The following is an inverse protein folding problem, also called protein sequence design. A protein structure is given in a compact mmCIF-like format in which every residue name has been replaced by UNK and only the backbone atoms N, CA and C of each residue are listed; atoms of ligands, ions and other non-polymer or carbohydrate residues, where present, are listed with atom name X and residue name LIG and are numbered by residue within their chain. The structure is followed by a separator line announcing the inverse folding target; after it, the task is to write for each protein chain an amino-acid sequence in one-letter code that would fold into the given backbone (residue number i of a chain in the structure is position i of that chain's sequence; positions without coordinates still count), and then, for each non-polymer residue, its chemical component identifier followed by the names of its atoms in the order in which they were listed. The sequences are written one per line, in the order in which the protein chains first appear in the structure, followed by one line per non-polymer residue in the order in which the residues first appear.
data_IF_978610688820
#
_entry.id   IF_978610688820
#
_cell.length_a   1.000
_cell.length_b   1.000
_cell.length_c   1.000
_cell.angle_alpha   90.00
_cell.angle_beta   90.00
_cell.angle_gamma   90.00
#
_symmetry.space_group_name_H-M   'P 1'
#
loop_
_entity.id
_entity.type
_entity.pdbx_description
1 polymer ?
#
# COMPACT_ATOMS: atom_id res chain seq x y z
N UNK A 1 -12.89 -27.50 10.08
CA UNK A 1 -12.66 -26.94 11.30
C UNK A 1 -12.76 -25.27 11.39
N UNK A 2 -14.40 -24.76 10.95
CA UNK A 2 -14.64 -23.60 11.49
C UNK A 2 -15.44 -23.65 12.68
N UNK A 3 -14.94 -23.16 13.81
CA UNK A 3 -15.50 -22.80 15.03
C UNK A 3 -16.76 -22.64 14.97
N UNK A 4 -17.61 -23.29 16.17
CA UNK A 4 -18.80 -22.94 16.65
C UNK A 4 -18.65 -21.31 16.97
N UNK A 5 -19.38 -20.20 16.18
CA UNK A 5 -19.31 -19.24 16.20
C UNK A 5 -20.20 -18.77 17.59
N UNK A 6 -19.68 -19.04 18.78
CA UNK A 6 -19.84 -18.57 20.14
C UNK A 6 -21.09 -17.55 20.09
N UNK A 7 -22.46 -17.53 19.84
CA UNK A 7 -23.48 -16.82 20.28
C UNK A 7 -22.89 -16.09 21.19
N UNK A 8 -22.38 -14.95 21.31
CA UNK A 8 -22.67 -13.86 22.61
C UNK A 8 -23.59 -14.24 23.27
N UNK A 9 -23.97 -14.23 24.47
CA UNK A 9 -25.11 -14.53 25.19
C UNK A 9 -25.32 -13.31 25.12
N UNK A 10 -26.41 -12.74 24.92
CA UNK A 10 -27.01 -11.16 24.79
C UNK A 10 -27.18 -10.41 26.08
N UNK A 11 -25.55 -9.97 26.43
CA UNK A 11 -26.02 -9.23 27.95
C UNK A 11 -26.88 -8.28 27.47
N UNK A 12 -27.87 -8.59 29.06
CA UNK A 12 -29.23 -6.99 29.16
C UNK A 12 -28.74 -6.04 28.92
N UNK A 13 -27.56 -5.90 29.38
CA UNK A 13 -26.67 -4.13 29.61
C UNK A 13 -27.08 -3.72 28.08
N UNK A 14 -25.91 -4.42 27.35
CA UNK A 14 -25.67 -4.05 26.00
C UNK A 14 -26.92 -3.99 25.05
N UNK A 15 -28.32 -5.48 25.09
CA UNK A 15 -29.30 -5.08 24.70
C UNK A 15 -29.85 -3.93 24.51
N UNK A 16 -30.14 -3.45 26.02
CA UNK A 16 -30.93 -2.70 26.41
C UNK A 16 -29.84 -1.10 25.49
N UNK A 17 -28.82 -0.99 25.61
CA UNK A 17 -28.13 0.13 25.32
C UNK A 17 -28.79 0.41 23.97
N UNK A 18 -28.42 -0.99 22.80
CA UNK A 18 -28.80 -0.34 21.84
C UNK A 18 -30.43 -0.30 21.46
N UNK A 19 -30.90 -0.95 22.33
CA UNK A 19 -32.44 -0.44 22.42
C UNK A 19 -32.95 1.14 22.59
N UNK A 20 -32.24 1.53 23.63
CA UNK A 20 -32.07 2.84 23.92
C UNK A 20 -31.62 4.07 22.94
N UNK A 21 -30.18 3.46 22.45
CA UNK A 21 -29.86 4.23 20.97
C UNK A 21 -30.97 4.17 19.72
N UNK A 22 -31.39 3.30 19.63
CA UNK A 22 -32.31 3.04 18.31
C UNK A 22 -33.57 3.93 18.67
N UNK A 23 -33.90 4.01 19.91
CA UNK A 23 -34.97 4.86 19.79
C UNK A 23 -34.94 6.25 20.52
N UNK A 24 -33.47 6.56 20.53
CA UNK A 24 -33.63 8.00 20.97
C UNK A 24 -33.37 8.82 19.25
N UNK A 25 -32.37 7.38 18.83
CA UNK A 25 -31.97 8.14 17.22
C UNK A 25 -33.25 8.33 16.04
N UNK A 26 -34.55 7.44 16.41
CA UNK A 26 -35.56 7.60 15.62
C UNK A 26 -36.33 8.83 16.31
N UNK A 27 -36.23 8.82 17.87
CA UNK A 27 -37.20 10.49 18.25
C UNK A 27 -36.46 11.53 17.79
N UNK A 28 -35.52 11.35 17.31
CA UNK A 28 -34.89 12.46 17.28
C UNK A 28 -34.89 12.99 15.89
N UNK A 29 -34.88 11.62 14.86
CA UNK A 29 -35.15 11.68 13.25
C UNK A 29 -36.67 12.34 13.43
N UNK A 30 -37.64 12.23 14.07
CA UNK A 30 -39.27 12.71 14.46
C UNK A 30 -39.49 13.89 14.64
N UNK A 31 -38.55 14.03 15.89
CA UNK A 31 -38.78 15.90 15.99
C UNK A 31 -38.09 16.57 14.57
N UNK A 32 -36.71 16.10 14.42
CA UNK A 32 -36.09 16.88 13.06
C UNK A 32 -37.18 17.05 12.02
N UNK A 33 -38.05 15.82 11.74
CA UNK A 33 -38.67 15.75 10.27
C UNK A 33 -39.94 16.77 10.90
N UNK A 34 -40.51 17.02 11.70
CA UNK A 34 -41.10 18.31 11.83
C UNK A 34 -40.71 19.53 12.72
N UNK A 35 -39.36 19.71 13.01
CA UNK A 35 -39.35 20.77 13.19
C UNK A 35 -37.97 21.32 12.14
N UNK A 36 -38.26 23.05 11.98
CA UNK A 36 -37.66 23.49 11.09
C UNK A 36 -36.01 24.33 11.05
N UNK A 37 -35.55 23.94 12.35
CA UNK A 37 -34.36 24.48 13.23
C UNK A 37 -33.47 23.63 12.08
N UNK A 38 -33.39 22.41 11.82
CA UNK A 38 -32.06 21.90 11.06
C UNK A 38 -32.76 22.15 9.61
N UNK A 39 -33.30 22.48 8.60
CA UNK A 39 -34.39 22.86 7.48
C UNK A 39 -33.26 23.58 6.76
N UNK A 40 -32.14 24.21 7.14
CA UNK A 40 -31.26 25.16 6.94
C UNK A 40 -29.89 24.61 6.64
N UNK A 41 -29.68 23.45 6.97
CA UNK A 41 -28.29 22.16 6.90
C UNK A 41 -28.65 21.54 5.87
N UNK A 42 -27.80 21.76 4.43
CA UNK A 42 -26.91 21.14 3.75
C UNK A 42 -26.89 19.99 4.22
N UNK A 43 -27.36 18.35 4.34
CA UNK A 43 -26.75 17.15 4.82
C UNK A 43 -26.45 16.68 2.99
N UNK A 44 -26.95 16.80 2.38
CA UNK A 44 -26.55 16.24 1.05
C UNK A 44 -25.33 15.70 0.25
N UNK A 45 -23.86 16.78 0.13
CA UNK A 45 -23.02 16.78 -0.16
C UNK A 45 -22.64 15.18 1.17
N UNK A 46 -22.63 15.04 2.29
CA UNK A 46 -22.00 14.02 3.62
C UNK A 46 -22.71 12.68 3.37
N UNK A 47 -23.88 12.79 3.06
CA UNK A 47 -24.97 11.71 2.41
C UNK A 47 -23.75 11.05 1.01
N UNK A 48 -24.24 11.78 0.26
CA UNK A 48 -24.27 11.72 -1.33
C UNK A 48 -22.74 11.12 -1.47
N UNK A 49 -21.39 11.83 -0.41
CA UNK A 49 -20.02 10.93 -0.57
C UNK A 49 -20.83 9.60 0.29
N UNK A 50 -21.22 9.43 0.97
CA UNK A 50 -21.13 8.11 1.95
C UNK A 50 -22.21 7.01 0.60
N UNK A 51 -22.99 7.40 0.20
CA UNK A 51 -24.01 6.56 -0.51
C UNK A 51 -23.14 6.64 -2.09
N UNK A 52 -22.59 7.31 -2.62
CA UNK A 52 -21.35 6.44 -3.28
C UNK A 52 -20.30 5.56 -3.18
N UNK A 53 -19.81 5.90 -2.04
CA UNK A 53 -18.61 4.91 -1.45
C UNK A 53 -19.58 3.70 -0.76
N UNK A 54 -20.86 3.21 -0.55
CA UNK A 54 -21.63 2.05 -0.43
C UNK A 54 -21.98 1.26 -2.20
N UNK A 55 -22.11 2.14 -2.54
CA UNK A 55 -22.69 2.08 -4.20
C UNK A 55 -21.49 1.31 -4.76
N UNK A 56 -20.43 1.99 -4.80
CA UNK A 56 -18.61 1.67 -4.71
C UNK A 56 -18.88 -0.36 -4.47
N UNK A 57 -19.22 -0.10 -3.47
CA UNK A 57 -18.38 -2.11 -2.25
C UNK A 57 -19.55 -2.76 -3.04
N UNK A 58 -20.59 -2.39 -3.12
CA UNK A 58 -22.06 -3.34 -3.60
C UNK A 58 -21.40 -3.28 -5.07
N UNK A 59 -20.86 -3.08 -5.85
CA UNK A 59 -20.48 -2.98 -7.48
C UNK A 59 -19.29 -3.78 -6.99
N UNK A 60 -18.32 -3.68 -6.15
CA UNK A 60 -17.41 -4.14 -6.15
C UNK A 60 -17.78 -5.21 -6.13
N UNK A 61 -18.41 -6.17 -4.25
CA UNK A 61 -19.19 -7.34 -4.09
C UNK A 61 -19.42 -8.02 -5.23
N UNK A 62 -20.44 -7.06 -6.01
CA UNK A 62 -21.24 -7.74 -7.34
C UNK A 62 -20.31 -8.15 -8.18
N UNK A 63 -19.75 -7.54 -8.36
CA UNK A 63 -18.71 -7.76 -9.87
C UNK A 63 -17.62 -8.48 -9.51
N UNK A 64 -16.52 -8.60 -8.62
CA UNK A 64 -15.71 -9.26 -8.08
C UNK A 64 -16.13 -10.30 -7.30
N UNK A 65 -16.72 -11.70 -7.97
CA UNK A 65 -16.46 -12.93 -7.37
C UNK A 65 -14.97 -13.00 -6.96
N UNK A 66 -14.98 -13.31 -5.62
CA UNK A 66 -13.57 -13.69 -5.10
C UNK A 66 -13.67 -15.34 -4.59
N UNK A 67 -13.07 -15.54 -5.82
CA UNK A 67 -13.02 -17.38 -6.21
C UNK A 67 -11.60 -17.11 -5.70
N UNK A 68 -11.69 -17.34 -4.11
CA UNK A 68 -10.18 -17.69 -3.24
C UNK A 68 -9.73 -19.17 -3.00
N UNK A 69 -10.42 -20.16 -4.26
CA UNK A 69 -10.68 -21.64 -3.92
C UNK A 69 -9.14 -21.49 -5.22
N UNK A 70 -7.95 -21.43 -4.51
CA UNK A 70 -6.88 -22.02 -4.81
C UNK A 70 -6.57 -23.19 -4.37
N UNK A 71 -6.44 -23.76 -5.45
CA UNK A 71 -5.96 -26.15 -5.45
C UNK A 71 -4.48 -25.87 -4.60
N UNK A 72 -4.17 -26.87 -3.96
CA UNK A 72 -3.48 -27.95 -3.50
C UNK A 72 -2.02 -27.49 -4.50
N UNK A 73 -2.55 -27.49 -5.49
CA UNK A 73 -1.80 -28.10 -6.62
C UNK A 73 -1.07 -26.66 -6.76
N UNK A 74 -2.08 -25.63 -7.56
CA UNK A 74 -1.78 -24.25 -8.09
C UNK A 74 -0.58 -23.84 -6.58
N UNK A 75 -0.85 -24.11 -5.53
CA UNK A 75 -0.31 -23.13 -4.06
C UNK A 75 0.97 -23.82 -4.01
N UNK A 76 1.33 -25.19 -4.96
CA UNK A 76 2.11 -26.07 -4.77
C UNK A 76 3.07 -25.40 -6.21
N UNK A 77 2.61 -25.29 -7.08
CA UNK A 77 2.78 -24.51 -8.46
C UNK A 77 3.72 -23.00 -7.90
N UNK A 78 2.94 -22.25 -7.40
CA UNK A 78 3.25 -21.37 -6.98
C UNK A 78 4.66 -21.21 -5.78
N UNK A 79 4.60 -22.17 -4.65
CA UNK A 79 5.70 -22.46 -4.03
C UNK A 79 6.98 -22.56 -4.79
N UNK A 80 7.06 -23.89 -5.49
CA UNK A 80 7.90 -24.30 -6.30
C UNK A 80 8.62 -23.13 -7.45
N UNK A 81 7.68 -22.15 -7.80
CA UNK A 81 8.25 -21.38 -8.62
C UNK A 81 8.61 -19.90 -8.11
N UNK A 82 7.81 -19.78 -6.86
CA UNK A 82 8.10 -18.68 -5.87
C UNK A 82 9.25 -19.19 -4.65
N UNK A 83 10.61 -19.52 -4.77
CA UNK A 83 11.39 -19.75 -4.36
C UNK A 83 10.85 -18.97 -3.14
N UNK A 84 11.51 -19.53 -1.81
CA UNK A 84 11.21 -18.58 -0.67
C UNK A 84 12.30 -17.19 -1.12
N UNK A 85 11.66 -15.98 -1.02
CA UNK A 85 12.34 -15.11 -1.71
C UNK A 85 13.51 -14.64 -0.44
N UNK A 86 14.91 -15.27 -1.53
CA UNK A 86 15.51 -15.01 -0.91
C UNK A 86 16.33 -13.36 -0.63
N UNK A 87 16.32 -12.78 0.47
CA UNK A 87 16.46 -11.91 0.92
C UNK A 87 18.07 -11.20 0.86
N UNK A 88 18.62 -10.55 -0.26
CA UNK A 88 19.54 -10.17 -0.42
C UNK A 88 19.86 -8.93 0.05
N UNK A 89 21.19 -8.63 0.64
CA UNK A 89 21.67 -7.31 1.67
C UNK A 89 22.64 -6.50 -0.22
N UNK A 90 22.40 -5.41 -0.48
CA UNK A 90 22.88 -4.58 -1.16
C UNK A 90 23.03 -3.37 -0.87
N UNK A 91 24.30 -2.59 -2.17
CA UNK A 91 24.29 -1.45 -1.93
C UNK A 91 24.55 -1.21 -4.02
N UNK A 92 24.27 0.52 -4.04
CA UNK A 92 23.64 0.88 -5.63
C UNK A 92 24.65 2.28 -5.43
N UNK A 93 24.92 2.30 -6.69
CA UNK A 93 25.60 4.30 -6.96
C UNK A 93 24.53 4.59 -8.32
N UNK A 94 23.73 5.43 -8.18
CA UNK A 94 22.54 5.98 -9.01
C UNK A 94 23.56 7.40 -9.61
N UNK A 95 22.75 7.21 -11.09
CA UNK A 95 22.84 8.39 -11.35
C UNK A 95 21.67 8.94 -12.23
N UNK A 96 21.27 10.17 -11.99
CA UNK A 96 19.80 10.38 -12.74
C UNK A 96 20.35 11.25 -13.78
N UNK A 97 19.03 10.75 -14.78
CA UNK A 97 18.83 10.92 -15.76
C UNK A 97 18.06 12.49 -16.67
N UNK A 98 18.11 13.54 -16.50
CA UNK A 98 16.96 14.27 -17.23
C UNK A 98 16.03 13.63 -18.07
N UNK A 99 14.25 13.97 -17.91
CA UNK A 99 13.34 13.39 -18.69
C UNK A 99 13.91 13.96 -19.96
N UNK A 100 13.63 13.32 -20.83
CA UNK A 100 14.19 13.32 -22.39
C UNK A 100 15.90 13.50 -23.03
N UNK A 101 16.55 12.92 -21.91
CA UNK A 101 17.63 12.92 -22.39
C UNK A 101 18.10 12.86 -23.57
N UNK A 102 18.84 13.52 -24.26
CA UNK A 102 19.36 12.82 -25.70
C UNK A 102 20.41 11.41 -25.43
N UNK A 103 21.03 11.06 -26.31
CA UNK A 103 22.07 9.88 -26.77
C UNK A 103 22.84 10.39 -26.38
N UNK A 104 23.65 11.41 -26.50
CA UNK A 104 24.72 11.98 -26.03
C UNK A 104 24.99 11.99 -24.19
N UNK A 105 23.85 13.06 -24.17
CA UNK A 105 23.66 12.52 -22.39
C UNK A 105 23.64 11.35 -21.75
N UNK A 106 22.94 10.74 -21.97
CA UNK A 106 22.97 9.09 -21.79
C UNK A 106 24.27 8.26 -22.21
N UNK A 107 25.07 8.49 -23.32
CA UNK A 107 26.28 7.88 -23.66
C UNK A 107 27.71 8.41 -22.61
N UNK A 108 27.00 9.59 -21.63
CA UNK A 108 28.20 10.41 -21.33
C UNK A 108 27.85 9.79 -19.23
N UNK A 109 26.38 9.44 -19.31
CA UNK A 109 26.08 9.10 -17.74
C UNK A 109 26.69 7.64 -17.70
N UNK A 110 26.53 6.74 -18.96
CA UNK A 110 26.60 5.68 -19.21
C UNK A 110 28.24 5.79 -18.69
N UNK A 111 28.99 6.46 -19.60
CA UNK A 111 30.35 6.54 -19.51
C UNK A 111 30.80 6.72 -17.64
N UNK A 112 30.72 7.60 -17.42
CA UNK A 112 30.77 7.70 -15.95
C UNK A 112 30.32 6.58 -14.78
N UNK A 113 29.05 5.80 -15.08
CA UNK A 113 29.24 4.59 -14.41
C UNK A 113 30.27 3.47 -14.85
N UNK A 114 30.15 3.73 -16.12
CA UNK A 114 31.46 2.80 -16.53
C UNK A 114 32.66 2.71 -15.69
N UNK A 115 33.27 4.04 -15.55
CA UNK A 115 34.52 4.58 -15.11
C UNK A 115 34.36 4.49 -13.44
N UNK A 116 32.83 4.60 -12.70
CA UNK A 116 32.93 4.01 -11.81
C UNK A 116 32.85 2.55 -11.05
N UNK A 117 32.29 1.93 -12.25
CA UNK A 117 32.45 0.25 -11.87
C UNK A 117 34.10 0.07 -11.71
N UNK A 118 34.50 0.60 -12.79
CA UNK A 118 36.20 0.55 -13.37
C UNK A 118 36.80 0.65 -11.95
N UNK A 119 36.92 1.38 -10.97
CA UNK A 119 37.27 1.83 -9.57
C UNK A 119 36.93 0.87 -8.86
N UNK A 120 35.57 0.77 -8.58
CA UNK A 120 35.23 -0.56 -7.80
C UNK A 120 36.05 -1.59 -7.67
N UNK A 121 36.10 -2.43 -9.84
CA UNK A 121 36.59 -3.51 -9.86
C UNK A 121 38.12 -3.59 -9.72
N UNK A 122 38.60 -2.30 -9.46
CA UNK A 122 40.44 -1.96 -9.01
C UNK A 122 40.53 -1.73 -7.19
N UNK A 123 39.26 -2.36 -6.60
CA UNK A 123 39.06 -2.23 -5.23
C UNK A 123 39.01 -1.47 -4.49
N UNK A 124 38.67 0.11 -5.31
CA UNK A 124 38.65 1.20 -4.37
C UNK A 124 36.77 0.91 -3.42
N UNK A 125 37.20 1.52 -2.42
CA UNK A 125 35.83 1.22 -1.61
C UNK A 125 34.48 1.76 -1.88
N UNK A 126 33.83 0.92 -2.09
CA UNK A 126 32.28 1.27 -2.56
C UNK A 126 31.62 2.24 -1.90
N UNK A 127 31.66 1.95 -0.79
CA UNK A 127 30.90 3.46 0.26
C UNK A 127 31.17 4.37 -0.26
N UNK A 128 32.43 4.95 -0.27
CA UNK A 128 33.52 6.49 -0.05
C UNK A 128 33.12 6.74 -1.69
N UNK A 129 32.89 6.03 -2.61
CA UNK A 129 32.08 6.36 -4.36
C UNK A 129 31.16 6.57 -3.69
N UNK A 130 30.51 5.87 -2.98
CA UNK A 130 28.50 6.32 -3.34
C UNK A 130 27.93 7.39 -2.58
N UNK A 131 29.11 7.70 -2.00
CA UNK A 131 29.23 8.76 -1.01
C UNK A 131 29.48 10.06 -1.29
N UNK A 132 30.35 9.99 -2.92
CA UNK A 132 31.00 11.44 -3.16
C UNK A 132 30.11 11.34 -4.41
N UNK A 133 29.34 10.38 -5.45
CA UNK A 133 29.27 9.77 -6.87
C UNK A 133 27.66 9.83 -6.92
N UNK A 134 27.04 9.09 -5.96
CA UNK A 134 25.72 8.39 -5.95
C UNK A 134 24.83 9.92 -5.85
N UNK A 135 24.06 10.00 -6.72
CA UNK A 135 22.60 10.89 -7.00
C UNK A 135 21.30 10.33 -6.48
N UNK A 136 21.62 9.17 -5.65
CA UNK A 136 20.62 8.80 -5.02
C UNK A 136 20.38 9.57 -3.43
N UNK A 137 19.05 10.37 -2.89
CA UNK A 137 19.39 11.02 -1.85
C UNK A 137 19.43 10.04 -0.86
N UNK A 138 18.67 8.84 -0.78
CA UNK A 138 18.42 7.97 0.18
C UNK A 138 19.48 7.32 0.58
N UNK A 139 20.53 7.26 -0.26
CA UNK A 139 20.94 5.77 0.41
C UNK A 139 22.79 6.28 0.37
N UNK A 140 23.05 7.75 -0.96
CA UNK A 140 24.27 7.87 -0.83
C UNK A 140 25.12 8.26 0.11
N UNK A 141 24.84 9.04 0.98
CA UNK A 141 25.34 8.97 2.65
C UNK A 141 25.42 8.04 3.54
N UNK A 142 25.07 6.94 3.49
CA UNK A 142 24.91 5.79 3.79
C UNK A 142 25.71 4.82 3.12
N UNK A 143 26.51 5.54 2.10
CA UNK A 143 27.32 4.57 1.19
C UNK A 143 26.84 3.87 0.14
N UNK A 144 25.35 4.22 -0.15
CA UNK A 144 24.79 3.51 -1.13
C UNK A 144 23.74 2.14 -0.39
N UNK A 145 23.68 2.21 1.20
CA UNK A 145 23.10 0.87 1.68
C UNK A 145 21.47 0.92 1.51
N UNK A 146 21.17 -0.08 0.25
CA UNK A 146 19.44 -0.45 0.63
C UNK A 146 19.23 -1.27 1.08
N UNK A 147 19.65 -1.98 2.51
CA UNK A 147 19.33 -2.85 3.61
C UNK A 147 18.87 -4.15 2.93
N UNK A 148 18.55 -5.06 3.63
CA UNK A 148 17.73 -6.47 3.18
C UNK A 148 16.44 -6.08 2.31
N UNK A 149 16.22 -6.80 1.16
CA UNK A 149 15.48 -6.97 0.44
C UNK A 149 15.04 -7.78 -0.47
N UNK A 150 13.49 -8.32 -0.20
CA UNK A 150 13.09 -10.01 -1.07
C UNK A 150 12.83 -9.21 -2.74
N UNK A 151 12.23 -10.90 -3.63
CA UNK A 151 11.84 -10.33 -4.72
C UNK A 151 10.29 -9.52 -4.69
N UNK A 152 10.27 -8.13 -5.23
CA UNK A 152 9.08 -7.44 -5.42
C UNK A 152 8.96 -6.43 -4.66
N UNK A 153 10.31 -6.43 -3.54
CA UNK A 153 9.89 -5.08 -2.87
C UNK A 153 11.12 -3.75 -3.65
N UNK A 154 11.59 -3.75 -4.53
CA UNK A 154 12.27 -2.89 -5.28
C UNK A 154 11.16 -2.20 -6.49
N UNK A 155 11.17 -0.99 -6.47
CA UNK A 155 10.46 0.08 -7.74
C UNK A 155 11.15 -0.78 -8.68
N UNK A 156 10.66 -0.83 -9.68
CA UNK A 156 11.27 -1.19 -10.88
C UNK A 156 10.83 0.00 -11.87
#
# INVERSE_FOLDING_TARGET
LLVDEERLAADAGVVKAVAELWLNYTLLAEATATDSTFSMLDFEPLVMRQAQQVMVFQLRDSVIQVDTFMTEEELRQRYETEEPALEIRARHIMFQLPIGATPVQRDSVAAALSSVRDRVLRGENFSGLAQELSQDPGTALNGGDLGSFGRGDMVT
#
